data_IF_706664615103
#
_entry.id   IF_706664615103
#
_cell.length_a   1.000
_cell.length_b   1.000
_cell.length_c   1.000
_cell.angle_alpha   90.00
_cell.angle_beta   90.00
_cell.angle_gamma   90.00
#
_symmetry.space_group_name_H-M   'P 1'
#
loop_
_entity.id
_entity.type
_entity.pdbx_description
1 polymer ?
#
# COMPACT_ATOMS: atom_id res chain seq x y z
N UNK A 1 5.54 6.62 -36.34
CA UNK A 1 7.06 7.51 -36.91
C UNK A 1 6.70 8.98 -37.80
N UNK A 2 7.28 10.25 -37.09
CA UNK A 2 6.95 11.67 -37.70
C UNK A 2 8.10 12.07 -37.96
N UNK A 3 8.24 12.74 -39.20
CA UNK A 3 9.48 13.37 -40.25
C UNK A 3 10.94 12.51 -39.40
N UNK A 4 10.79 11.33 -39.51
CA UNK A 4 12.18 10.81 -39.62
C UNK A 4 12.15 10.37 -37.89
N UNK A 5 11.58 10.51 -37.03
CA UNK A 5 11.74 10.21 -35.60
C UNK A 5 10.78 9.22 -35.31
N UNK A 6 11.39 8.11 -34.82
CA UNK A 6 10.53 6.98 -34.36
C UNK A 6 9.70 7.51 -32.99
N UNK A 7 8.71 6.90 -32.73
CA UNK A 7 7.81 7.36 -31.52
C UNK A 7 8.05 6.51 -29.97
N UNK A 8 9.12 5.32 -30.31
CA UNK A 8 10.29 4.93 -29.30
C UNK A 8 11.09 5.93 -29.42
N UNK A 9 12.06 7.26 -29.90
CA UNK A 9 12.48 8.17 -29.85
C UNK A 9 11.82 9.17 -29.54
N UNK A 10 10.42 9.28 -29.58
CA UNK A 10 9.75 10.39 -29.35
C UNK A 10 9.63 9.90 -27.76
N UNK A 11 9.06 8.79 -27.27
CA UNK A 11 8.75 8.40 -26.25
C UNK A 11 10.17 8.94 -25.09
N UNK A 12 11.07 8.05 -25.61
CA UNK A 12 12.53 8.37 -24.56
C UNK A 12 12.55 9.79 -24.21
N UNK A 13 12.40 10.59 -25.53
CA UNK A 13 12.65 12.21 -25.20
C UNK A 13 12.04 12.68 -24.33
N UNK A 14 10.84 12.57 -24.66
CA UNK A 14 9.62 13.02 -23.40
C UNK A 14 9.98 12.82 -21.99
N UNK A 15 10.33 11.38 -21.49
CA UNK A 15 10.28 10.88 -20.19
C UNK A 15 11.55 10.95 -20.38
N UNK A 16 12.64 11.57 -20.56
CA UNK A 16 14.08 12.24 -20.32
C UNK A 16 15.24 11.19 -20.80
N UNK A 17 14.57 10.05 -20.96
CA UNK A 17 15.56 8.71 -21.21
C UNK A 17 16.28 8.77 -22.30
N UNK A 18 15.65 9.57 -23.36
CA UNK A 18 16.74 9.18 -24.58
C UNK A 18 18.18 9.29 -24.88
N UNK A 19 19.28 8.63 -25.27
CA UNK A 19 20.44 8.72 -25.35
C UNK A 19 20.49 10.32 -26.18
N UNK A 20 21.90 10.75 -25.34
CA UNK A 20 22.19 12.28 -25.86
C UNK A 20 22.63 12.01 -27.47
N UNK A 21 22.27 11.20 -28.55
CA UNK A 21 22.43 11.45 -29.80
C UNK A 21 21.43 11.11 -30.09
N UNK A 22 20.32 11.09 -29.82
CA UNK A 22 19.04 10.50 -30.04
C UNK A 22 17.98 12.24 -29.77
N UNK A 23 18.52 13.10 -28.24
CA UNK A 23 18.89 14.31 -27.98
C UNK A 23 19.13 15.49 -28.63
N UNK A 24 20.40 15.27 -29.27
CA UNK A 24 20.62 16.22 -29.80
C UNK A 24 20.11 16.20 -31.26
N UNK A 25 19.82 15.18 -32.07
CA UNK A 25 19.49 15.01 -33.35
C UNK A 25 17.71 15.44 -33.24
N UNK A 26 17.15 15.13 -32.40
CA UNK A 26 15.60 15.79 -32.19
C UNK A 26 15.28 17.57 -32.26
N UNK A 27 16.41 17.94 -30.93
CA UNK A 27 16.35 19.07 -30.61
C UNK A 27 16.54 19.48 -31.92
N UNK A 28 17.96 19.42 -32.33
CA UNK A 28 18.20 20.14 -33.98
C UNK A 28 16.84 20.15 -35.07
N UNK A 29 15.97 18.86 -34.91
CA UNK A 29 14.69 18.72 -36.01
C UNK A 29 14.06 19.84 -35.66
N UNK A 30 13.72 19.87 -34.12
CA UNK A 30 12.86 20.56 -33.33
C UNK A 30 13.10 22.70 -34.13
N UNK A 31 13.93 23.04 -34.07
CA UNK A 31 14.53 23.96 -34.18
C UNK A 31 14.33 24.03 -35.67
N UNK A 32 14.25 23.51 -37.06
CA UNK A 32 14.38 23.72 -38.29
C UNK A 32 12.64 23.35 -38.43
N UNK A 33 11.43 22.77 -37.37
CA UNK A 33 10.59 21.96 -38.16
C UNK A 33 9.61 22.66 -37.21
N UNK A 34 8.43 23.38 -37.54
CA UNK A 34 7.04 23.73 -36.64
C UNK A 34 6.42 22.81 -36.59
N UNK A 35 6.05 21.93 -37.15
CA UNK A 35 5.13 20.92 -36.72
C UNK A 35 5.63 19.94 -35.73
N UNK A 36 6.63 19.66 -35.91
CA UNK A 36 7.39 18.79 -35.17
C UNK A 36 7.10 19.57 -33.45
N UNK A 37 7.56 20.92 -33.90
CA UNK A 37 7.69 21.98 -31.84
C UNK A 37 6.30 21.94 -31.57
N UNK A 38 5.29 21.87 -32.87
CA UNK A 38 3.71 22.24 -31.82
C UNK A 38 3.58 20.87 -31.35
N UNK A 39 3.68 20.08 -32.02
CA UNK A 39 3.61 18.17 -31.82
C UNK A 39 4.50 18.23 -30.19
N UNK A 40 5.55 18.62 -29.67
CA UNK A 40 6.35 18.70 -29.04
C UNK A 40 5.65 19.40 -27.53
N UNK A 41 5.49 20.62 -28.44
CA UNK A 41 4.49 21.60 -27.05
C UNK A 41 3.78 20.76 -26.58
N UNK A 42 2.56 20.16 -27.53
CA UNK A 42 1.41 19.59 -26.84
C UNK A 42 1.50 18.18 -26.40
N UNK A 43 2.20 17.73 -26.78
CA UNK A 43 3.04 15.86 -25.99
C UNK A 43 3.36 16.34 -24.71
N UNK A 44 4.23 17.58 -24.55
CA UNK A 44 5.12 18.12 -23.13
C UNK A 44 3.61 18.45 -22.40
N UNK A 45 3.06 19.47 -22.77
CA UNK A 45 1.76 20.15 -21.88
C UNK A 45 0.92 18.52 -21.49
N UNK A 46 0.84 18.09 -22.05
CA UNK A 46 -0.39 16.67 -21.48
C UNK A 46 0.18 15.50 -21.05
N UNK A 47 1.42 15.44 -21.05
CA UNK A 47 2.84 14.14 -19.53
C UNK A 47 2.19 15.07 -18.53
N UNK A 48 2.68 16.71 -18.63
CA UNK A 48 2.42 17.54 -17.26
C UNK A 48 1.49 17.51 -16.65
N UNK A 49 -0.02 17.52 -17.25
CA UNK A 49 -0.88 17.60 -16.63
C UNK A 49 -1.31 16.16 -16.41
N UNK A 50 -1.35 15.30 -17.43
CA UNK A 50 -0.97 13.72 -16.40
C UNK A 50 -0.22 13.61 -15.51
N UNK A 51 0.58 14.15 -14.87
CA UNK A 51 2.01 13.59 -13.93
C UNK A 51 1.42 14.43 -12.65
N UNK A 52 0.64 15.77 -12.76
CA UNK A 52 -0.37 16.82 -11.69
C UNK A 52 -1.04 15.85 -11.26
N UNK A 53 -2.26 15.44 -12.42
CA UNK A 53 -3.43 15.20 -12.09
C UNK A 53 -3.31 13.21 -11.28
N UNK A 54 -2.14 12.66 -11.67
CA UNK A 54 -1.36 11.80 -10.74
C UNK A 54 -0.71 11.88 -9.41
N UNK A 55 -0.22 13.05 -9.49
CA UNK A 55 0.33 13.21 -7.72
C UNK A 55 -0.97 13.80 -7.10
N UNK A 56 -1.72 14.69 -7.79
CA UNK A 56 -3.35 14.79 -6.49
C UNK A 56 -3.94 13.73 -6.17
N UNK A 57 -4.01 12.79 -7.06
CA UNK A 57 -4.85 11.26 -7.02
C UNK A 57 -4.09 10.42 -6.03
N UNK A 58 -2.40 10.34 -6.11
CA UNK A 58 -1.80 9.94 -4.95
C UNK A 58 -2.10 10.91 -3.77
N UNK A 59 -2.18 12.37 -3.62
CA UNK A 59 -2.80 12.41 -2.15
C UNK A 59 -3.44 12.66 -1.78
N UNK A 60 -4.98 12.21 -2.21
CA UNK A 60 -5.71 12.03 -2.32
C UNK A 60 -5.67 10.31 -1.82
N UNK A 61 -5.85 9.58 -2.14
CA UNK A 61 -5.20 8.11 -1.56
C UNK A 61 -4.41 8.04 -0.41
N UNK A 62 -3.54 8.90 -0.28
CA UNK A 62 -2.61 9.09 0.89
C UNK A 62 -2.96 9.79 2.35
N UNK A 63 -4.13 11.09 1.71
CA UNK A 63 -4.84 11.14 3.16
C UNK A 63 -5.96 10.22 3.50
N UNK A 64 -6.79 9.19 2.42
CA UNK A 64 -7.94 7.98 2.82
C UNK A 64 -6.89 7.28 3.62
N UNK A 65 -5.75 6.87 3.64
CA UNK A 65 -5.09 6.15 4.31
C UNK A 65 -4.61 6.81 5.82
N UNK A 66 -4.13 7.55 5.82
CA UNK A 66 -3.94 8.39 7.44
C UNK A 66 -5.32 8.23 8.13
N UNK A 67 -6.04 8.57 7.27
CA UNK A 67 -7.54 8.97 8.07
C UNK A 67 -8.16 7.34 8.63
N UNK A 68 -7.94 6.72 7.67
CA UNK A 68 -8.30 5.06 7.84
C UNK A 68 -7.44 4.44 9.02
N UNK A 69 -5.75 5.07 9.17
CA UNK A 69 -4.79 4.62 10.34
C UNK A 69 -5.79 5.03 11.62
N UNK A 70 -5.83 6.85 11.10
CA UNK A 70 -6.84 6.74 12.64
C UNK A 70 -7.41 6.37 13.41
N UNK A 71 -8.44 6.18 12.22
CA UNK A 71 -9.74 5.39 12.50
C UNK A 71 -9.57 3.91 13.12
N UNK A 72 -8.46 3.24 12.79
CA UNK A 72 -8.75 1.89 13.28
C UNK A 72 -7.43 2.29 14.46
N UNK A 73 -6.55 3.25 14.61
CA UNK A 73 -5.91 3.44 15.71
C UNK A 73 -6.65 3.80 17.16
N UNK A 74 -8.01 4.22 16.45
CA UNK A 74 -9.23 4.69 17.59
C UNK A 74 -10.25 3.86 17.74
N UNK A 75 -10.38 2.94 16.45
CA UNK A 75 -11.06 1.66 17.54
C UNK A 75 -10.37 0.30 18.09
N UNK A 76 -8.98 0.26 17.81
CA UNK A 76 -7.88 -0.36 18.59
C UNK A 76 -7.66 0.24 20.15
N UNK A 77 -7.57 1.26 20.60
CA UNK A 77 -7.58 2.08 21.82
C UNK A 77 -8.52 1.88 22.53
N UNK A 78 -9.83 2.01 21.69
CA UNK A 78 -11.36 1.73 22.73
C UNK A 78 -11.07 0.55 23.19
N UNK A 79 -10.82 -0.66 21.84
CA UNK A 79 -10.78 -1.79 22.57
C UNK A 79 -9.85 -2.66 23.65
N UNK A 80 -9.34 -1.87 23.97
CA UNK A 80 -7.90 -2.01 24.87
C UNK A 80 -8.20 -1.13 26.02
N UNK A 81 -8.59 -0.05 26.61
CA UNK A 81 -9.19 0.90 27.38
C UNK A 81 -10.44 0.13 28.37
N UNK A 82 -11.36 -0.65 27.66
CA UNK A 82 -12.28 -1.15 28.23
C UNK A 82 -12.16 -2.47 29.33
N UNK A 83 -10.55 -2.49 29.97
CA UNK A 83 -10.33 -3.99 30.10
C UNK A 83 -8.96 -3.87 31.42
N UNK A 84 -8.69 -3.15 32.39
CA UNK A 84 -7.86 -3.49 32.91
C UNK A 84 -7.61 -4.28 34.22
N UNK A 85 -8.71 -5.62 34.45
CA UNK A 85 -9.11 -6.61 35.25
C UNK A 85 -9.23 -7.98 35.13
N UNK A 86 -9.14 -8.14 33.94
CA UNK A 86 -9.63 -10.09 33.57
C UNK A 86 -8.32 -10.92 33.48
N UNK A 87 -9.15 -11.88 33.47
CA UNK A 87 -8.08 -13.04 33.20
C UNK A 87 -7.18 -13.16 32.06
N UNK A 88 -5.96 -13.74 32.06
CA UNK A 88 -5.23 -13.75 30.58
C UNK A 88 -5.78 -14.33 29.31
N UNK A 89 -6.31 -15.19 29.85
CA UNK A 89 -7.25 -15.86 29.01
C UNK A 89 -8.45 -15.53 27.89
N UNK A 90 -8.71 -14.74 28.89
CA UNK A 90 -9.99 -13.91 27.94
C UNK A 90 -9.62 -12.44 27.54
N UNK A 91 -8.16 -11.94 27.98
CA UNK A 91 -7.52 -10.80 27.40
C UNK A 91 -6.98 -11.70 25.85
N UNK A 92 -6.44 -12.71 25.67
CA UNK A 92 -5.83 -13.20 24.50
C UNK A 92 -6.99 -13.55 23.45
N UNK A 93 -8.07 -13.88 24.26
CA UNK A 93 -9.60 -14.38 23.07
C UNK A 93 -10.19 -12.79 22.67
N UNK A 94 -10.16 -12.40 23.39
CA UNK A 94 -10.99 -10.17 23.15
C UNK A 94 -10.05 -9.66 22.11
N UNK A 95 -7.98 -9.83 22.15
CA UNK A 95 -7.76 -9.47 21.09
C UNK A 95 -7.55 -10.20 19.78
N UNK A 96 -8.01 -11.23 19.98
CA UNK A 96 -8.32 -12.18 18.86
C UNK A 96 -9.88 -11.83 17.92
N UNK A 97 -10.39 -11.52 18.55
CA UNK A 97 -12.02 -11.02 18.40
C UNK A 97 -11.44 -9.28 17.63
N UNK A 98 -10.92 -8.31 18.72
CA UNK A 98 -10.42 -7.40 17.56
C UNK A 98 -9.84 -7.13 16.59
N UNK A 99 -8.83 -8.48 16.60
CA UNK A 99 -7.91 -8.64 15.13
C UNK A 99 -9.33 -8.76 14.09
N UNK A 100 -9.98 -9.96 14.43
CA UNK A 100 -11.16 -10.13 13.32
C UNK A 100 -12.09 -9.17 12.69
N UNK A 101 -12.48 -8.75 13.71
CA UNK A 101 -12.93 -7.29 13.95
C UNK A 101 -12.45 -6.12 12.51
N UNK A 102 -11.08 -6.08 13.37
CA UNK A 102 -10.61 -5.06 11.91
C UNK A 102 -10.01 -5.89 10.91
N UNK A 103 -10.01 -6.99 10.18
CA UNK A 103 -9.52 -7.51 9.55
C UNK A 103 -10.64 -7.46 8.49
N UNK A 104 -11.86 -8.09 8.88
CA UNK A 104 -13.30 -8.28 8.14
C UNK A 104 -14.09 -7.04 7.25
N UNK A 105 -13.68 -6.22 7.52
CA UNK A 105 -13.64 -4.84 6.56
C UNK A 105 -12.90 -5.01 4.95
N UNK A 106 -11.59 -5.43 5.42
CA UNK A 106 -10.83 -5.50 4.28
C UNK A 106 -10.64 -6.71 2.96
N UNK A 107 -10.90 -7.55 3.84
CA UNK A 107 -10.92 -8.93 3.12
C UNK A 107 -11.78 -10.00 3.17
N UNK A 108 -13.09 -9.47 3.97
CA UNK A 108 -14.09 -10.26 4.28
C UNK A 108 -13.97 -10.89 5.64
N UNK A 109 -15.20 -11.57 5.74
CA UNK A 109 -15.10 -12.30 7.61
C UNK A 109 -14.64 -13.61 7.14
N UNK A 110 -14.72 -14.13 6.32
CA UNK A 110 -14.16 -15.34 6.15
C UNK A 110 -12.41 -15.51 5.73
N UNK A 111 -12.53 -14.40 5.52
CA UNK A 111 -10.86 -14.56 4.68
C UNK A 111 -9.98 -13.90 6.04
N UNK A 112 -10.25 -13.30 6.74
CA UNK A 112 -9.91 -13.34 8.10
C UNK A 112 -9.96 -13.62 9.45
N UNK A 113 -10.89 -14.99 9.45
CA UNK A 113 -10.82 -16.11 9.97
C UNK A 113 -10.10 -16.75 9.55
N UNK A 114 -9.57 -17.00 8.30
CA UNK A 114 -8.82 -17.95 7.48
C UNK A 114 -7.22 -17.54 7.78
N UNK A 115 -6.87 -15.79 8.13
CA UNK A 115 -5.95 -15.78 8.31
C UNK A 115 -5.55 -15.27 9.34
N UNK A 116 -6.37 -15.73 10.36
CA UNK A 116 -5.73 -15.91 11.79
C UNK A 116 -5.28 -16.82 12.22
N UNK A 117 -6.52 -17.92 11.55
CA UNK A 117 -5.94 -19.58 11.81
C UNK A 117 -4.81 -19.56 10.73
N UNK A 118 -4.34 -19.01 9.75
CA UNK A 118 -2.96 -19.81 9.19
C UNK A 118 -1.76 -18.83 9.91
N UNK A 119 -2.17 -17.71 10.57
CA UNK A 119 -0.66 -17.20 11.38
C UNK A 119 -0.99 -17.91 12.59
N UNK A 120 -1.78 -18.98 12.93
CA UNK A 120 -1.70 -19.03 14.60
C UNK A 120 -0.98 -21.09 14.06
N UNK A 121 -1.73 -21.25 12.84
CA UNK A 121 -1.13 -22.20 12.56
C UNK A 121 0.41 -22.31 12.32
N UNK A 122 0.95 -21.46 11.64
CA UNK A 122 2.52 -21.19 11.28
C UNK A 122 3.18 -20.55 12.02
N UNK A 123 2.29 -19.69 13.40
CA UNK A 123 3.14 -19.69 14.64
C UNK A 123 3.59 -21.05 15.52
N UNK A 124 4.13 -20.51 16.74
CA UNK A 124 4.45 -21.71 17.95
C UNK A 124 2.85 -22.26 18.38
N UNK A 125 2.43 -21.31 18.48
CA UNK A 125 0.89 -21.89 18.73
C UNK A 125 0.20 -22.91 18.46
N UNK A 126 0.23 -23.05 16.81
CA UNK A 126 -0.25 -24.25 15.92
C UNK A 126 -1.68 -24.21 15.90
N UNK A 127 -2.60 -23.41 16.81
CA UNK A 127 -3.87 -23.22 16.52
C UNK A 127 -4.65 -22.14 17.27
N UNK A 128 -5.64 -21.45 16.95
CA UNK A 128 -6.11 -20.54 17.77
C UNK A 128 -6.29 -20.29 19.22
N UNK A 129 -6.25 -21.36 19.69
CA UNK A 129 -7.28 -21.73 21.16
C UNK A 129 -5.62 -21.88 21.46
N UNK A 130 -4.73 -22.25 21.22
CA UNK A 130 -3.44 -22.14 21.78
C UNK A 130 -2.66 -21.09 22.10
N UNK A 131 -3.13 -19.49 21.12
CA UNK A 131 -2.33 -18.37 21.36
C UNK A 131 -2.99 -18.21 22.58
N UNK A 132 -1.21 -17.95 23.41
CA UNK A 132 -1.13 -17.21 24.82
C UNK A 132 0.31 -16.09 24.67
N UNK A 133 0.10 -15.38 25.96
CA UNK A 133 1.15 -14.18 25.52
C UNK A 133 2.19 -14.45 25.11
N UNK A 134 3.00 -15.70 25.66
CA UNK A 134 4.55 -16.32 25.47
C UNK A 134 4.94 -16.21 24.02
N UNK A 135 3.21 -16.46 23.25
CA UNK A 135 3.52 -16.31 21.82
C UNK A 135 2.90 -15.87 21.01
N UNK A 136 2.25 -14.59 21.42
CA UNK A 136 1.75 -13.67 20.99
C UNK A 136 2.56 -12.73 19.64
N UNK A 137 3.77 -12.40 20.00
CA UNK A 137 4.85 -11.78 19.08
C UNK A 137 4.81 -13.17 17.94
N UNK A 138 4.95 -14.25 17.97
CA UNK A 138 5.27 -14.31 16.95
C UNK A 138 4.07 -15.18 15.78
N UNK A 139 2.74 -15.13 16.40
CA UNK A 139 1.77 -14.94 16.31
C UNK A 139 1.17 -14.03 15.28
N UNK A 140 1.49 -12.80 15.49
CA UNK A 140 1.33 -11.23 15.17
C UNK A 140 2.41 -11.22 13.93
N UNK A 141 3.42 -11.54 14.13
CA UNK A 141 4.28 -11.68 12.95
C UNK A 141 4.03 -12.31 11.60
N UNK A 142 3.59 -13.63 12.03
CA UNK A 142 2.92 -14.15 10.96
C UNK A 142 1.70 -13.91 10.57
N UNK A 143 0.43 -13.09 11.01
CA UNK A 143 -0.45 -12.63 10.57
C UNK A 143 -0.15 -11.14 9.88
N UNK A 144 1.23 -10.69 10.31
CA UNK A 144 1.00 -9.32 9.38
C UNK A 144 1.69 -9.58 7.79
N UNK A 145 2.93 -10.41 7.94
CA UNK A 145 3.23 -11.34 6.83
C UNK A 145 1.80 -11.61 6.01
N UNK A 146 0.79 -12.21 6.15
CA UNK A 146 0.01 -12.58 5.77
C UNK A 146 -0.62 -11.66 4.96
N UNK A 147 -0.89 -10.53 6.04
CA UNK A 147 -2.35 -9.05 5.96
C UNK A 147 -1.15 -8.59 4.82
N UNK A 148 -0.34 -8.62 4.90
CA UNK A 148 1.05 -7.61 3.63
C UNK A 148 0.43 -8.30 2.04
N UNK A 149 0.51 -9.49 2.44
CA UNK A 149 0.15 -10.20 0.83
C UNK A 149 -0.82 -9.81 0.68
N UNK A 150 -2.05 -9.96 1.41
CA UNK A 150 -3.41 -10.33 1.13
C UNK A 150 -4.22 -8.68 0.95
N UNK A 151 -3.28 -7.11 1.65
CA UNK A 151 -4.20 -5.83 2.05
C UNK A 151 -3.37 -5.28 2.03
N UNK A 152 -1.87 -5.70 1.82
CA UNK A 152 -0.83 -4.32 1.74
C UNK A 152 0.36 -4.31 2.69
N UNK A 153 0.93 -3.29 2.06
CA UNK A 153 2.49 -3.08 3.82
C UNK A 153 1.76 -2.32 4.47
N UNK A 154 0.82 -1.21 4.04
CA UNK A 154 0.23 0.20 5.05
C UNK A 154 -0.87 -0.97 6.33
N UNK A 155 -1.81 -1.94 5.76
CA UNK A 155 -2.42 -2.69 7.55
C UNK A 155 -1.49 -3.94 7.50
N UNK A 156 -0.25 -4.18 6.95
CA UNK A 156 0.43 -5.11 8.11
C UNK A 156 1.14 -4.26 8.72
N UNK A 157 1.77 -2.96 8.63
CA UNK A 157 2.03 -2.16 9.94
C UNK A 157 1.05 -1.90 10.80
N UNK A 158 -0.13 -1.99 10.74
CA UNK A 158 -1.25 -1.54 11.73
C UNK A 158 -1.15 -2.61 12.63
N UNK A 159 -1.65 -3.87 11.62
CA UNK A 159 -1.48 -4.78 13.00
C UNK A 159 -0.17 -4.93 13.50
N UNK A 160 0.99 -4.74 12.92
CA UNK A 160 2.21 -5.26 13.75
C UNK A 160 2.00 -3.74 15.25
N UNK A 161 1.94 -2.73 14.79
CA UNK A 161 1.95 -1.65 15.95
C UNK A 161 0.82 -1.80 16.81
N UNK A 162 -0.40 -2.22 16.83
CA UNK A 162 -1.46 -2.69 17.57
C UNK A 162 -1.13 -4.09 18.13
N UNK A 163 -0.68 -5.13 17.85
CA UNK A 163 -0.55 -6.73 18.61
C UNK A 163 0.60 -6.31 19.57
N UNK A 164 1.80 -5.27 19.46
CA UNK A 164 2.63 -5.28 20.17
C UNK A 164 2.72 -4.36 21.43
N UNK A 165 1.61 -3.63 21.51
CA UNK A 165 0.75 -3.16 22.43
C UNK A 165 -0.17 -3.60 23.66
#
# INVERSE_FOLDING_TARGET
MRHGISELDWSDYLDGQATAQARDRIEAHLIGCLECWEFYERMSCATQELLEAGEEARQGLTVEDRRLHAMLRGVFSRLRTGDSGAPEHSQVRRQLDALETVLTPFCGRQAAVRALHAAAKNSPARSLEQVTPANWESFLKKLTAIAAAMCGETFASLIREQGQS
#
